data_IF_152255667578
#
_entry.id   IF_152255667578
#
_cell.length_a   1.000
_cell.length_b   1.000
_cell.length_c   1.000
_cell.angle_alpha   90.00
_cell.angle_beta   90.00
_cell.angle_gamma   90.00
#
_symmetry.space_group_name_H-M   'P 1'
#
loop_
_entity.id
_entity.type
_entity.pdbx_description
1 polymer ?
#
# COMPACT_ATOMS: atom_id res chain seq x y z
N UNK A 1 77.43 -70.79 3.84
CA UNK A 1 76.64 -69.64 3.61
C UNK A 1 76.88 -68.44 3.76
N UNK A 2 77.37 -68.05 2.31
CA UNK A 2 78.23 -66.65 2.86
C UNK A 2 77.04 -65.56 2.84
N UNK A 3 76.66 -64.83 3.71
CA UNK A 3 76.12 -63.54 4.12
C UNK A 3 75.38 -62.92 3.25
N UNK A 4 74.05 -62.55 2.37
CA UNK A 4 74.07 -61.26 1.56
C UNK A 4 74.62 -60.40 1.63
N UNK A 5 75.54 -59.20 1.12
CA UNK A 5 75.91 -57.99 1.25
C UNK A 5 74.47 -56.92 1.23
N UNK A 6 73.75 -56.45 2.29
CA UNK A 6 72.56 -55.72 2.10
C UNK A 6 73.44 -54.42 1.32
N UNK A 7 73.29 -54.50 0.26
CA UNK A 7 73.63 -53.19 -0.52
C UNK A 7 72.90 -52.41 0.63
N UNK A 8 72.96 -50.86 0.96
CA UNK A 8 72.46 -49.77 1.81
C UNK A 8 71.85 -49.17 0.52
N UNK A 9 70.95 -49.39 0.42
CA UNK A 9 69.84 -48.17 -0.45
C UNK A 9 70.20 -46.41 0.30
N UNK A 10 71.05 -46.19 0.17
CA UNK A 10 70.82 -44.76 0.69
C UNK A 10 70.06 -44.19 -0.24
N UNK A 11 68.64 -44.19 -0.07
CA UNK A 11 67.82 -43.11 -0.55
C UNK A 11 68.16 -41.46 -0.48
N UNK A 12 69.00 -40.77 -1.55
CA UNK A 12 69.47 -40.14 -1.25
C UNK A 12 68.03 -38.84 -1.18
N UNK A 13 67.76 -38.22 -0.22
CA UNK A 13 66.82 -37.72 0.32
C UNK A 13 67.62 -36.27 -0.23
N UNK A 14 66.19 -34.94 -0.39
CA UNK A 14 66.97 -33.90 -0.82
C UNK A 14 67.50 -33.23 0.30
N UNK A 15 67.42 -33.42 0.96
CA UNK A 15 68.00 -32.97 2.68
C UNK A 15 69.54 -33.33 2.44
N UNK A 16 70.41 -32.93 2.75
CA UNK A 16 71.54 -33.17 3.39
C UNK A 16 72.03 -33.07 5.00
N UNK A 17 72.63 -33.87 5.62
CA UNK A 17 72.91 -33.91 6.75
C UNK A 17 73.86 -32.04 7.37
N UNK A 18 72.67 -31.96 8.18
CA UNK A 18 72.69 -30.13 8.78
C UNK A 18 74.20 -30.51 8.65
N UNK A 19 74.91 -28.45 8.69
CA UNK A 19 75.96 -28.44 8.87
C UNK A 19 75.82 -27.24 10.12
N UNK A 20 76.74 -27.09 10.91
CA UNK A 20 77.14 -26.94 12.08
C UNK A 20 77.27 -25.15 12.06
N UNK A 21 77.64 -24.66 10.69
CA UNK A 21 77.64 -23.32 10.73
C UNK A 21 77.67 -23.27 9.00
N UNK A 22 77.33 -22.02 8.73
CA UNK A 22 77.38 -21.43 7.38
C UNK A 22 78.15 -19.97 6.92
N UNK A 23 78.90 -19.83 5.85
CA UNK A 23 79.70 -18.62 5.86
C UNK A 23 78.72 -17.40 5.30
N UNK A 24 79.14 -16.21 5.91
CA UNK A 24 78.63 -14.60 6.00
C UNK A 24 79.11 -14.12 4.64
N UNK A 25 80.79 -14.26 4.90
CA UNK A 25 81.08 -13.98 3.10
C UNK A 25 82.68 -14.68 2.95
N UNK A 26 83.30 -14.40 1.86
CA UNK A 26 84.60 -15.18 1.55
C UNK A 26 85.60 -15.54 2.43
N UNK A 27 85.60 -16.75 2.56
CA UNK A 27 86.34 -17.52 3.63
C UNK A 27 87.89 -18.36 2.67
N UNK A 28 88.63 -18.26 3.71
CA UNK A 28 90.07 -19.51 3.25
C UNK A 28 89.67 -21.11 3.41
N UNK A 29 89.58 -22.47 2.71
CA UNK A 29 89.27 -23.20 2.85
C UNK A 29 90.14 -23.76 3.46
N UNK A 30 91.41 -22.96 4.29
CA UNK A 30 92.12 -24.36 5.26
C UNK A 30 92.20 -23.40 6.60
N UNK A 31 92.60 -24.56 7.92
CA UNK A 31 92.94 -24.03 9.56
C UNK A 31 91.33 -23.71 10.03
N UNK A 32 91.48 -23.59 11.11
CA UNK A 32 90.22 -23.15 11.88
C UNK A 32 90.31 -21.78 11.65
N UNK A 33 89.43 -21.27 11.71
CA UNK A 33 88.76 -19.94 11.91
C UNK A 33 86.83 -19.99 12.37
N UNK A 34 87.02 -18.76 12.46
CA UNK A 34 85.68 -18.24 12.84
C UNK A 34 84.38 -17.93 12.10
N UNK A 35 83.51 -18.61 11.95
CA UNK A 35 82.47 -18.79 10.66
C UNK A 35 81.89 -18.26 11.24
N UNK A 36 80.82 -17.18 10.59
CA UNK A 36 79.45 -16.51 11.61
C UNK A 36 79.49 -15.74 12.88
N UNK A 37 80.56 -15.70 13.23
CA UNK A 37 80.65 -15.39 14.64
C UNK A 37 81.46 -16.51 15.62
N UNK A 38 81.28 -17.85 15.20
CA UNK A 38 81.56 -19.09 16.06
C UNK A 38 82.78 -19.63 15.55
N UNK A 39 83.99 -20.01 16.89
CA UNK A 39 84.94 -20.93 16.07
C UNK A 39 84.64 -21.96 15.76
N UNK A 40 85.36 -22.47 14.78
CA UNK A 40 85.36 -23.86 14.26
C UNK A 40 86.02 -24.79 14.48
N UNK A 41 85.74 -25.77 15.11
CA UNK A 41 86.32 -27.26 15.40
C UNK A 41 86.77 -28.05 14.36
N UNK A 42 87.77 -28.98 14.46
CA UNK A 42 87.99 -29.82 13.13
C UNK A 42 87.08 -30.87 13.28
N UNK A 43 86.87 -31.12 12.07
CA UNK A 43 85.73 -32.23 11.86
C UNK A 43 83.81 -31.54 11.80
N UNK A 44 84.12 -30.46 12.09
CA UNK A 44 82.75 -29.26 11.69
C UNK A 44 82.44 -29.67 10.30
N UNK A 45 81.20 -29.40 9.69
CA UNK A 45 80.38 -29.18 9.00
C UNK A 45 80.31 -27.83 8.64
N UNK A 46 80.83 -27.12 7.25
CA UNK A 46 80.26 -26.38 7.34
C UNK A 46 79.78 -25.88 5.63
N UNK A 47 78.83 -25.20 5.11
CA UNK A 47 78.20 -24.94 4.52
C UNK A 47 78.77 -23.16 4.15
N UNK A 48 79.31 -23.72 2.77
CA UNK A 48 80.55 -22.34 1.94
C UNK A 48 79.57 -21.84 1.34
N UNK A 49 78.98 -21.00 0.85
CA UNK A 49 78.15 -20.26 0.25
C UNK A 49 78.41 -18.59 -0.63
N UNK A 50 79.39 -18.63 0.18
CA UNK A 50 79.99 -16.74 0.07
C UNK A 50 81.53 -16.97 -0.74
N UNK A 51 81.32 -18.09 -1.58
CA UNK A 51 82.73 -17.84 -2.04
C UNK A 51 82.91 -16.76 -3.10
N UNK A 52 83.75 -16.23 -3.31
CA UNK A 52 84.24 -15.46 -4.94
C UNK A 52 84.34 -16.19 -5.92
N UNK A 53 84.99 -17.38 -5.91
CA UNK A 53 84.81 -18.22 -6.81
C UNK A 53 83.36 -19.25 -6.48
N UNK A 54 82.59 -19.23 -7.14
CA UNK A 54 81.04 -20.17 -6.58
C UNK A 54 81.56 -21.42 -6.92
N UNK A 55 82.35 -22.15 -7.99
CA UNK A 55 82.76 -23.24 -8.41
C UNK A 55 83.28 -23.68 -6.58
N UNK A 56 83.99 -23.24 -5.82
CA UNK A 56 84.58 -23.37 -4.62
C UNK A 56 82.94 -23.75 -3.49
N UNK A 57 81.76 -23.27 -3.70
CA UNK A 57 80.92 -23.23 -2.91
C UNK A 57 80.23 -24.68 -2.54
N UNK A 58 79.60 -24.90 -1.49
CA UNK A 58 79.46 -26.80 -1.15
C UNK A 58 79.49 -26.71 -0.32
N UNK A 59 78.86 -28.02 0.56
CA UNK A 59 79.80 -28.58 2.53
C UNK A 59 81.29 -28.61 2.23
N UNK A 60 81.61 -28.24 3.06
CA UNK A 60 82.89 -28.85 3.73
C UNK A 60 83.61 -29.02 5.47
N UNK A 61 84.15 -30.36 5.72
CA UNK A 61 84.44 -30.79 6.67
C UNK A 61 85.52 -29.72 7.00
N UNK A 62 85.60 -29.32 8.54
CA UNK A 62 86.53 -28.69 9.02
C UNK A 62 88.07 -29.11 8.97
N UNK A 63 89.24 -28.54 8.51
CA UNK A 63 90.38 -29.62 9.45
C UNK A 63 91.76 -28.03 9.92
N UNK A 64 92.07 -28.73 10.33
CA UNK A 64 93.74 -27.86 10.87
C UNK A 64 94.57 -27.27 9.51
N UNK A 65 94.48 -28.39 8.60
CA UNK A 65 95.21 -28.25 7.14
C UNK A 65 94.13 -27.30 6.11
N UNK A 66 93.67 -28.23 4.75
CA UNK A 66 93.28 -27.65 3.60
C UNK A 66 91.39 -28.32 3.96
N UNK A 67 90.23 -27.84 3.96
CA UNK A 67 89.69 -28.24 3.99
C UNK A 67 88.80 -28.92 2.71
N UNK A 68 87.90 -29.79 3.44
CA UNK A 68 87.84 -31.10 2.28
C UNK A 68 86.36 -30.80 2.25
N UNK A 69 85.60 -31.00 0.81
CA UNK A 69 84.32 -31.32 0.61
C UNK A 69 83.69 -32.35 1.18
N UNK A 70 82.70 -32.56 1.79
CA UNK A 70 81.86 -33.51 2.39
C UNK A 70 81.62 -34.43 1.52
N UNK A 71 81.36 -36.01 2.48
CA UNK A 71 81.21 -37.04 1.57
C UNK A 71 80.06 -37.16 1.03
N UNK A 72 79.11 -36.62 1.52
CA UNK A 72 77.78 -36.52 0.79
C UNK A 72 77.31 -35.53 0.12
N UNK A 73 78.02 -34.32 -0.03
CA UNK A 73 78.35 -33.63 -0.94
C UNK A 73 79.26 -33.12 -1.95
N UNK A 74 79.91 -33.94 -2.77
CA UNK A 74 80.72 -34.18 -3.31
C UNK A 74 80.44 -34.39 -5.00
N UNK A 75 79.16 -34.53 -5.51
CA UNK A 75 79.04 -35.00 -6.77
C UNK A 75 77.81 -33.97 -7.17
N UNK A 76 77.71 -33.97 -8.47
CA UNK A 76 76.36 -33.48 -8.93
C UNK A 76 75.16 -33.41 -9.12
N UNK A 77 74.85 -35.22 -8.48
CA UNK A 77 73.43 -35.53 -7.84
C UNK A 77 73.47 -35.02 -6.40
N UNK A 78 74.55 -34.85 -5.41
CA UNK A 78 74.16 -34.40 -4.01
C UNK A 78 74.35 -32.75 -4.18
N UNK A 79 74.15 -32.53 -4.81
CA UNK A 79 74.28 -30.44 -5.25
C UNK A 79 73.60 -29.95 -6.54
N UNK A 80 72.88 -31.26 -6.91
CA UNK A 80 71.29 -30.46 -7.51
C UNK A 80 70.37 -29.63 -7.10
N UNK A 81 69.61 -29.03 -8.05
CA UNK A 81 68.66 -28.05 -7.76
C UNK A 81 67.63 -29.03 -7.19
N UNK A 82 67.32 -27.87 -5.83
CA UNK A 82 66.34 -28.97 -4.87
C UNK A 82 66.78 -29.31 -3.67
N UNK A 83 68.16 -29.65 -3.65
CA UNK A 83 68.91 -29.93 -2.54
C UNK A 83 68.95 -29.16 -1.20
N UNK A 84 68.32 -29.35 -0.23
CA UNK A 84 68.55 -28.80 1.33
C UNK A 84 69.33 -28.98 1.63
N UNK A 85 70.16 -27.87 2.97
CA UNK A 85 70.60 -28.33 3.72
C UNK A 85 70.61 -27.37 5.15
N UNK A 86 70.70 -27.76 6.70
CA UNK A 86 70.06 -27.14 7.47
C UNK A 86 71.37 -26.09 8.60
N UNK A 87 71.28 -25.17 8.55
CA UNK A 87 72.71 -24.34 9.33
C UNK A 87 72.29 -24.89 10.89
N UNK A 88 72.82 -25.14 11.64
CA UNK A 88 72.42 -25.12 13.27
C UNK A 88 72.61 -24.17 13.98
N UNK A 89 73.85 -23.42 13.70
CA UNK A 89 74.08 -22.58 14.65
C UNK A 89 74.96 -21.36 14.02
N UNK A 90 75.76 -19.87 14.66
CA UNK A 90 75.65 -18.66 14.19
C UNK A 90 75.07 -17.74 13.84
N UNK A 91 75.44 -16.09 14.16
CA UNK A 91 74.88 -14.77 14.37
C UNK A 91 73.96 -14.88 13.49
N UNK A 92 74.33 -15.09 11.72
CA UNK A 92 73.26 -14.53 11.16
C UNK A 92 72.20 -15.32 10.71
N UNK A 93 73.11 -17.01 10.02
CA UNK A 93 72.53 -18.56 9.53
C UNK A 93 72.11 -19.44 10.44
N UNK A 94 71.94 -18.90 11.96
CA UNK A 94 71.69 -19.88 12.86
C UNK A 94 69.63 -20.33 12.06
N UNK A 95 69.79 -21.56 12.40
CA UNK A 95 68.40 -22.05 12.19
C UNK A 95 67.59 -21.85 10.65
N UNK A 96 68.24 -21.50 9.32
CA UNK A 96 68.40 -21.19 8.12
C UNK A 96 68.54 -22.65 7.50
N UNK A 97 67.65 -22.64 6.34
CA UNK A 97 67.91 -23.83 5.52
C UNK A 97 67.74 -23.15 4.48
N UNK A 98 69.14 -23.58 3.68
CA UNK A 98 69.38 -23.44 2.06
C UNK A 98 69.18 -24.45 1.31
N UNK A 99 69.02 -24.25 -0.39
CA UNK A 99 68.81 -24.60 -1.58
C UNK A 99 69.73 -24.25 -2.13
N UNK A 100 70.41 -25.65 -3.10
CA UNK A 100 70.89 -25.76 -3.82
C UNK A 100 70.24 -25.56 -5.14
N UNK A 101 70.58 -24.31 -6.26
CA UNK A 101 70.22 -24.64 -7.15
C UNK A 101 70.29 -24.45 -8.41
N UNK A 102 71.35 -25.14 -8.89
CA UNK A 102 72.07 -25.53 -9.89
C UNK A 102 71.60 -26.63 -10.42
N UNK A 103 71.43 -26.54 -11.85
CA UNK A 103 70.79 -27.82 -12.38
C UNK A 103 71.80 -28.60 -12.79
N UNK A 104 71.88 -30.07 -12.24
CA UNK A 104 73.35 -30.85 -13.00
C UNK A 104 74.79 -30.62 -12.35
N UNK A 105 74.98 -29.55 -11.52
CA UNK A 105 76.62 -28.95 -11.58
C UNK A 105 77.64 -30.07 -11.32
N UNK A 106 79.13 -29.91 -12.45
CA UNK A 106 79.83 -30.63 -12.34
C UNK A 106 80.59 -30.09 -10.94
N UNK A 107 80.89 -30.82 -9.77
CA UNK A 107 81.50 -30.15 -8.87
C UNK A 107 83.01 -29.64 -9.58
N UNK A 108 83.37 -28.93 -9.11
CA UNK A 108 85.10 -28.11 -9.38
C UNK A 108 84.91 -27.58 -10.71
N UNK A 109 84.11 -27.36 -11.37
CA UNK A 109 84.22 -26.60 -12.97
C UNK A 109 82.86 -25.96 -13.04
N UNK A 110 81.72 -26.44 -12.26
CA UNK A 110 80.50 -25.13 -12.51
C UNK A 110 80.24 -24.59 -11.37
N UNK A 111 79.78 -23.51 -11.25
CA UNK A 111 79.13 -22.72 -10.42
C UNK A 111 78.12 -23.13 -9.48
N UNK A 112 77.80 -23.29 -8.63
CA UNK A 112 77.43 -23.97 -7.43
C UNK A 112 76.78 -22.77 -6.61
N UNK A 113 75.29 -22.69 -7.36
CA UNK A 113 74.20 -21.56 -6.51
C UNK A 113 73.74 -21.37 -5.08
N UNK A 114 73.81 -21.61 -4.27
CA UNK A 114 73.10 -21.42 -3.02
C UNK A 114 72.33 -20.32 -2.11
N UNK A 115 71.39 -20.33 -2.39
CA UNK A 115 70.38 -19.41 -1.55
C UNK A 115 69.64 -20.08 -0.27
N UNK A 116 68.95 -19.12 0.39
CA UNK A 116 68.43 -19.32 1.52
C UNK A 116 66.52 -19.56 1.00
N UNK A 117 66.23 -20.69 1.75
CA UNK A 117 65.08 -21.26 1.14
C UNK A 117 64.07 -20.48 1.91
N UNK A 118 63.07 -20.10 0.71
CA UNK A 118 62.15 -19.19 1.06
C UNK A 118 60.81 -20.09 0.66
N UNK A 119 60.25 -20.25 2.04
CA UNK A 119 58.49 -20.78 1.78
C UNK A 119 57.71 -19.79 0.47
N UNK A 120 56.62 -20.36 0.37
CA UNK A 120 55.67 -19.79 -0.65
C UNK A 120 54.83 -18.82 0.71
N UNK A 121 54.60 -17.69 -0.01
CA UNK A 121 54.09 -16.46 0.91
C UNK A 121 52.49 -17.00 1.00
N UNK A 122 52.37 -17.32 2.26
CA UNK A 122 51.25 -17.48 2.81
C UNK A 122 50.07 -16.57 3.19
N UNK A 123 50.67 -15.38 3.44
CA UNK A 123 50.05 -14.44 3.83
C UNK A 123 49.51 -13.71 2.40
N UNK A 124 49.97 -13.59 1.63
CA UNK A 124 49.40 -13.05 0.92
C UNK A 124 48.34 -14.05 -0.23
N UNK A 125 48.53 -15.22 -0.35
CA UNK A 125 47.63 -16.49 -0.55
C UNK A 125 46.16 -15.63 0.45
N UNK A 126 46.78 -16.31 2.06
CA UNK A 126 45.18 -15.69 2.56
C UNK A 126 44.42 -14.68 1.95
N UNK A 127 45.07 -13.37 1.92
CA UNK A 127 44.72 -12.00 1.98
C UNK A 127 43.67 -12.64 0.84
N UNK A 128 44.38 -13.23 -0.48
CA UNK A 128 43.35 -12.74 -1.92
C UNK A 128 42.16 -14.13 -1.60
N UNK A 129 42.36 -15.31 -0.64
CA UNK A 129 40.87 -15.65 -0.10
C UNK A 129 40.17 -15.07 0.14
N UNK A 130 40.44 -14.14 0.92
CA UNK A 130 39.85 -13.64 2.22
C UNK A 130 39.03 -12.30 0.96
N UNK A 131 39.78 -11.66 -0.03
CA UNK A 131 39.11 -10.36 -0.67
C UNK A 131 38.09 -11.33 -1.84
N UNK A 132 38.03 -12.61 -1.92
CA UNK A 132 37.63 -13.12 -3.11
C UNK A 132 36.20 -13.83 -2.27
N UNK A 133 36.24 -14.15 -0.77
CA UNK A 133 35.27 -14.57 0.10
C UNK A 133 34.29 -13.05 0.43
N UNK A 134 34.55 -11.90 0.42
CA UNK A 134 34.14 -10.52 0.24
C UNK A 134 33.26 -10.40 -0.97
N UNK A 135 34.05 -10.38 -2.08
CA UNK A 135 33.69 -10.18 -3.44
C UNK A 135 31.95 -11.34 -3.39
N UNK A 136 32.23 -12.56 -3.20
CA UNK A 136 31.26 -13.53 -2.98
C UNK A 136 30.14 -12.89 -2.66
N UNK A 137 30.02 -12.66 -1.33
CA UNK A 137 29.06 -11.94 -0.13
C UNK A 137 28.27 -11.17 -0.92
N UNK A 138 29.38 -9.99 -1.61
CA UNK A 138 28.55 -8.82 -2.01
C UNK A 138 27.55 -9.01 -3.23
N UNK A 139 28.07 -10.36 -4.08
CA UNK A 139 26.97 -10.83 -5.02
C UNK A 139 26.36 -11.37 -4.45
N UNK A 140 26.11 -12.53 -3.28
CA UNK A 140 25.30 -12.73 -2.86
C UNK A 140 24.05 -12.39 -2.60
N UNK A 141 24.61 -11.02 -1.50
CA UNK A 141 23.64 -10.10 -1.06
C UNK A 141 23.26 -9.42 -2.08
N UNK A 142 23.57 -8.98 -3.44
CA UNK A 142 23.28 -7.83 -4.63
C UNK A 142 22.14 -9.09 -5.23
N UNK A 143 21.80 -10.26 -5.55
CA UNK A 143 21.37 -10.94 -5.45
C UNK A 143 19.99 -11.56 -4.87
N UNK A 144 20.01 -11.44 -3.94
CA UNK A 144 18.92 -11.14 -2.64
C UNK A 144 18.12 -10.24 -2.70
N UNK A 145 18.88 -9.23 -2.95
CA UNK A 145 17.98 -7.71 -3.19
C UNK A 145 17.22 -7.51 -4.43
N UNK A 146 17.77 -8.20 -5.32
CA UNK A 146 17.12 -8.02 -7.06
C UNK A 146 16.29 -9.08 -7.03
N UNK A 147 16.57 -10.22 -6.44
CA UNK A 147 15.17 -10.97 -6.15
C UNK A 147 13.80 -10.24 -5.40
N UNK A 148 13.95 -9.65 -3.94
CA UNK A 148 13.22 -8.31 -3.51
C UNK A 148 12.66 -7.70 -4.18
N UNK A 149 13.36 -6.65 -5.02
CA UNK A 149 12.87 -5.95 -6.03
C UNK A 149 12.04 -6.43 -7.22
N UNK A 150 12.25 -7.37 -7.55
CA UNK A 150 11.55 -8.59 -8.83
C UNK A 150 10.05 -8.49 -7.74
N UNK A 151 10.27 -9.36 -6.60
CA UNK A 151 8.70 -9.68 -5.86
C UNK A 151 8.13 -8.14 -5.38
N UNK A 152 8.62 -7.00 -5.15
CA UNK A 152 7.98 -5.92 -4.62
C UNK A 152 7.07 -5.25 -6.22
N UNK A 153 8.28 -5.62 -7.25
CA UNK A 153 7.52 -5.25 -8.77
C UNK A 153 6.34 -5.63 -9.06
N UNK A 154 6.44 -6.99 -8.97
CA UNK A 154 5.47 -7.79 -9.20
C UNK A 154 3.97 -7.76 -8.05
N UNK A 155 4.06 -7.35 -7.15
CA UNK A 155 3.17 -6.95 -6.45
C UNK A 155 2.11 -5.74 -6.09
N UNK A 156 3.05 -4.96 -6.73
CA UNK A 156 2.86 -3.59 -6.94
C UNK A 156 1.90 -3.79 -8.66
N UNK A 157 2.26 -4.39 -9.38
CA UNK A 157 2.12 -4.66 -11.02
C UNK A 157 -0.08 -5.61 -10.36
N UNK A 158 -0.08 -6.18 -9.32
CA UNK A 158 -1.14 -7.43 -9.57
C UNK A 158 -2.44 -5.81 -8.39
N UNK A 159 -2.05 -4.99 -7.84
CA UNK A 159 -2.53 -4.36 -6.95
C UNK A 159 -3.05 -3.23 -7.82
N UNK A 160 -1.87 -2.68 -8.97
CA UNK A 160 -2.86 -1.61 -9.93
C UNK A 160 -3.38 -2.25 -10.74
N UNK A 161 -3.62 -3.46 -11.17
CA UNK A 161 -4.30 -4.14 -11.67
C UNK A 161 -5.91 -4.41 -11.50
N UNK A 162 -5.96 -4.81 -9.57
CA UNK A 162 -7.04 -5.01 -9.12
C UNK A 162 -7.73 -3.71 -8.47
N UNK A 163 -7.01 -2.08 -8.86
CA UNK A 163 -7.55 -1.38 -8.55
C UNK A 163 -8.26 -0.51 -9.97
N UNK A 164 -7.44 -0.74 -10.90
CA UNK A 164 -7.98 -0.26 -12.29
C UNK A 164 -9.13 -1.60 -12.75
N UNK A 165 -9.26 -2.59 -12.28
CA UNK A 165 -10.69 -3.55 -12.24
C UNK A 165 -11.82 -2.95 -11.63
N UNK A 166 -11.50 -2.49 -10.17
CA UNK A 166 -12.61 -1.65 -9.43
C UNK A 166 -13.09 -0.05 -9.99
N UNK A 167 -12.00 0.43 -10.12
CA UNK A 167 -12.29 1.64 -11.20
C UNK A 167 -13.27 1.33 -12.25
N UNK A 168 -13.20 0.33 -13.40
CA UNK A 168 -13.92 0.33 -14.26
C UNK A 168 -15.43 -0.65 -13.74
N UNK A 169 -15.45 -1.08 -12.86
CA UNK A 169 -16.62 -1.23 -12.94
C UNK A 169 -17.59 -0.35 -12.02
N UNK A 170 -16.78 0.73 -11.24
CA UNK A 170 -16.95 1.52 -10.57
C UNK A 170 -18.00 2.97 -11.43
N UNK A 171 -17.25 2.72 -12.62
CA UNK A 171 -17.37 4.15 -13.84
C UNK A 171 -18.49 3.22 -14.34
N UNK A 172 -18.43 2.02 -14.87
CA UNK A 172 -19.86 1.51 -15.74
C UNK A 172 -20.92 1.22 -14.94
N UNK A 173 -20.78 1.28 -13.54
CA UNK A 173 -22.35 1.14 -12.92
C UNK A 173 -22.70 3.28 -12.38
N UNK A 174 -21.39 3.64 -12.71
CA UNK A 174 -22.19 5.67 -12.68
C UNK A 174 -22.60 5.68 -13.92
N UNK A 175 -21.74 5.43 -15.59
CA UNK A 175 -22.60 5.18 -16.75
C UNK A 175 -23.85 4.88 -16.71
N UNK A 176 -24.09 3.78 -16.39
CA UNK A 176 -25.91 2.87 -16.54
C UNK A 176 -26.68 3.77 -15.48
N UNK A 177 -26.24 4.17 -14.59
CA UNK A 177 -26.88 5.04 -13.82
C UNK A 177 -27.21 6.71 -14.28
N UNK A 178 -25.71 7.23 -14.83
CA UNK A 178 -26.76 8.31 -15.36
C UNK A 178 -27.07 8.46 -16.70
N UNK A 179 -26.85 7.21 -17.37
CA UNK A 179 -28.09 6.56 -18.86
C UNK A 179 -29.46 6.46 -17.89
N UNK A 180 -29.77 6.04 -16.69
CA UNK A 180 -31.11 5.54 -16.46
C UNK A 180 -31.55 6.81 -16.18
N UNK A 181 -30.98 8.03 -15.43
CA UNK A 181 -31.22 9.30 -15.17
C UNK A 181 -31.29 10.49 -16.19
N UNK A 182 -30.75 10.01 -17.41
CA UNK A 182 -31.17 10.40 -18.46
C UNK A 182 -32.25 10.28 -19.19
N UNK A 183 -32.70 9.00 -19.42
CA UNK A 183 -33.98 8.36 -19.87
C UNK A 183 -34.89 8.71 -18.96
N UNK A 184 -34.81 8.89 -17.15
CA UNK A 184 -35.92 9.25 -16.90
C UNK A 184 -36.48 10.66 -17.09
N UNK A 185 -35.36 11.35 -17.45
CA UNK A 185 -35.35 13.17 -17.94
C UNK A 185 -35.92 13.14 -19.28
N UNK A 186 -35.69 11.98 -20.10
CA UNK A 186 -36.24 12.26 -21.65
C UNK A 186 -37.71 11.88 -21.42
N UNK A 187 -38.36 10.36 -21.17
CA UNK A 187 -39.65 10.33 -21.47
C UNK A 187 -40.99 10.47 -20.49
N UNK A 188 -40.93 11.27 -19.43
CA UNK A 188 -41.68 11.35 -18.89
C UNK A 188 -41.83 13.03 -18.44
N UNK A 189 -43.15 13.25 -17.89
CA UNK A 189 -43.45 14.97 -17.48
C UNK A 189 -43.08 15.20 -15.84
N UNK A 190 -43.07 13.91 -15.04
CA UNK A 190 -42.24 14.28 -14.05
C UNK A 190 -42.71 13.05 -13.47
N UNK A 191 -41.78 13.06 -11.82
CA UNK A 191 -41.48 11.88 -11.02
C UNK A 191 -42.79 12.42 -9.55
N UNK A 192 -43.78 11.23 -9.50
CA UNK A 192 -44.95 10.84 -9.14
C UNK A 192 -45.19 10.24 -7.82
N UNK A 193 -45.42 10.37 -6.72
CA UNK A 193 -45.50 9.76 -5.98
C UNK A 193 -46.28 8.43 -6.17
N UNK A 194 -47.45 8.44 -6.68
CA UNK A 194 -48.45 7.37 -7.34
C UNK A 194 -48.77 7.44 -8.55
N UNK A 195 -49.50 6.41 -9.29
CA UNK A 195 -50.11 6.32 -10.43
C UNK A 195 -50.98 7.59 -10.12
N UNK A 196 -51.82 7.66 -9.33
CA UNK A 196 -53.13 8.76 -9.07
C UNK A 196 -53.01 10.16 -9.23
N UNK A 197 -52.14 10.34 -8.53
CA UNK A 197 -51.03 11.82 -8.31
C UNK A 197 -50.81 12.37 -9.70
N UNK A 198 -49.97 11.47 -10.11
CA UNK A 198 -49.77 11.99 -11.70
C UNK A 198 -50.57 11.73 -13.16
N UNK A 199 -52.31 11.20 -12.71
CA UNK A 199 -53.26 11.16 -13.61
C UNK A 199 -54.53 12.51 -13.43
N UNK A 200 -54.37 12.52 -11.93
CA UNK A 200 -55.54 13.14 -10.86
C UNK A 200 -54.49 14.92 -10.25
N UNK A 201 -55.01 16.10 -10.69
CA UNK A 201 -54.41 17.06 -10.01
C UNK A 201 -55.37 17.58 -8.88
N UNK A 202 -56.89 16.83 -9.44
CA UNK A 202 -57.77 17.30 -8.20
C UNK A 202 -59.07 18.19 -9.08
N UNK A 203 -59.65 18.83 -7.92
CA UNK A 203 -60.62 19.08 -8.56
C UNK A 203 -60.47 20.87 -8.37
N UNK A 204 -59.87 21.87 -9.50
CA UNK A 204 -59.32 22.65 -9.98
C UNK A 204 -60.42 24.47 -10.11
N UNK A 205 -61.82 23.65 -10.10
CA UNK A 205 -63.15 24.71 -9.99
C UNK A 205 -64.18 24.19 -10.36
N UNK A 206 -65.59 25.09 -10.55
CA UNK A 206 -66.73 24.09 -10.57
C UNK A 206 -67.49 24.63 -11.94
N UNK A 207 -68.26 23.57 -12.49
CA UNK A 207 -69.24 24.37 -13.56
C UNK A 207 -70.15 25.30 -12.80
N UNK A 208 -71.35 25.50 -14.09
CA UNK A 208 -71.92 26.80 -13.92
C UNK A 208 -73.19 25.91 -12.66
N UNK A 209 -72.71 27.16 -11.93
CA UNK A 209 -73.97 27.17 -9.88
C UNK A 209 -75.34 27.30 -10.54
N UNK A 210 -76.24 26.70 -10.47
CA UNK A 210 -77.49 26.01 -9.99
C UNK A 210 -77.87 26.75 -8.33
N UNK A 211 -78.34 27.30 -8.45
CA UNK A 211 -78.60 28.62 -7.06
C UNK A 211 -79.73 27.93 -5.93
N UNK A 212 -80.24 27.06 -6.21
CA UNK A 212 -81.38 26.22 -5.72
C UNK A 212 -81.96 27.41 -4.44
N UNK A 213 -82.79 27.28 -3.69
CA UNK A 213 -83.28 27.79 -2.94
C UNK A 213 -83.55 27.47 -1.27
N UNK A 214 -83.73 28.26 -0.20
CA UNK A 214 -84.32 28.36 0.97
C UNK A 214 -83.39 27.90 2.13
N UNK A 215 -82.08 28.22 1.71
CA UNK A 215 -80.73 27.59 2.61
C UNK A 215 -80.39 28.88 3.48
N UNK A 216 -80.02 28.86 4.57
CA UNK A 216 -79.59 29.56 5.64
C UNK A 216 -78.14 30.60 5.09
N UNK A 217 -78.20 31.87 5.19
CA UNK A 217 -77.25 32.66 4.56
C UNK A 217 -76.16 32.10 5.49
N UNK A 218 -74.81 32.48 4.99
CA UNK A 218 -73.81 32.30 5.61
C UNK A 218 -72.18 31.78 4.54
N UNK A 219 -71.21 31.56 5.04
CA UNK A 219 -70.18 30.93 4.41
C UNK A 219 -69.81 29.67 5.41
N UNK A 220 -69.69 27.89 4.53
CA UNK A 220 -70.04 26.86 4.97
C UNK A 220 -69.02 26.39 4.10
N UNK A 221 -68.22 25.33 5.04
CA UNK A 221 -67.53 24.02 4.22
C UNK A 221 -68.10 23.54 3.27
N UNK A 222 -67.35 23.15 2.15
CA UNK A 222 -67.57 22.42 1.01
C UNK A 222 -67.57 21.29 1.27
N UNK A 223 -68.46 20.02 1.29
CA UNK A 223 -67.93 18.48 1.36
C UNK A 223 -67.66 18.10 -0.24
N UNK A 224 -67.02 16.78 -0.56
CA UNK A 224 -66.94 15.87 -1.50
C UNK A 224 -67.60 14.67 -1.42
N UNK A 225 -68.34 14.76 -2.11
CA UNK A 225 -69.17 13.12 -2.08
C UNK A 225 -68.78 12.43 -3.43
N UNK A 226 -68.41 10.75 -3.55
CA UNK A 226 -68.49 10.14 -4.28
C UNK A 226 -67.26 10.29 -5.39
N UNK A 227 -67.02 10.07 -6.62
CA UNK A 227 -65.57 9.98 -7.46
C UNK A 227 -64.29 8.85 -7.18
N UNK A 228 -63.40 9.34 -7.43
CA UNK A 228 -62.27 8.51 -7.05
C UNK A 228 -61.24 9.23 -6.97
N UNK A 229 -60.97 9.43 -5.47
CA UNK A 229 -60.07 10.43 -4.38
C UNK A 229 -60.40 10.98 -3.11
N UNK A 230 -59.46 11.77 -2.60
CA UNK A 230 -59.15 12.44 -1.23
C UNK A 230 -59.14 13.84 -1.13
N UNK A 231 -59.10 14.50 -0.10
CA UNK A 231 -58.39 15.66 0.20
C UNK A 231 -58.85 17.16 -0.20
N UNK A 232 -59.86 16.60 -1.70
CA UNK A 232 -60.64 18.24 -1.65
C UNK A 232 -60.74 19.12 -0.57
N UNK A 233 -60.75 20.01 -0.25
CA UNK A 233 -61.60 20.71 0.46
C UNK A 233 -61.70 22.41 -0.08
N UNK A 234 -63.18 22.68 0.08
CA UNK A 234 -63.16 24.27 0.15
C UNK A 234 -64.40 24.76 1.05
N UNK A 235 -65.37 25.86 0.29
CA UNK A 235 -66.06 27.07 1.36
C UNK A 235 -66.94 27.07 -0.21
N UNK A 236 -68.40 27.36 0.12
CA UNK A 236 -69.30 27.82 -0.37
C UNK A 236 -70.38 28.74 0.30
N UNK A 237 -71.16 29.79 -0.48
CA UNK A 237 -71.44 31.05 0.38
C UNK A 237 -72.65 30.98 -0.22
N UNK A 238 -74.20 31.03 0.41
CA UNK A 238 -75.22 31.22 0.90
C UNK A 238 -75.83 32.39 0.92
N UNK A 239 -76.34 33.16 -0.35
CA UNK A 239 -76.71 34.58 0.43
C UNK A 239 -78.53 34.71 -0.23
N UNK A 240 -79.48 35.41 0.23
CA UNK A 240 -80.82 35.81 -0.19
C UNK A 240 -81.43 33.97 -0.17
N UNK A 241 -80.75 33.15 0.71
CA UNK A 241 -81.63 31.94 0.59
C UNK A 241 -80.89 30.38 -0.60
N UNK A 242 -80.03 31.49 -1.52
CA UNK A 242 -79.16 30.93 -3.17
C UNK A 242 -77.78 30.42 -2.67
N UNK A 243 -77.35 29.55 -3.41
CA UNK A 243 -76.16 29.30 -3.50
C UNK A 243 -75.33 30.74 -4.78
N UNK A 244 -74.71 31.23 -4.05
CA UNK A 244 -73.69 32.52 -5.00
C UNK A 244 -72.59 32.41 -5.26
N UNK A 245 -71.62 31.75 -4.78
CA UNK A 245 -69.93 31.48 -4.72
C UNK A 245 -69.58 29.75 -3.86
N UNK A 246 -69.06 29.28 -4.91
CA UNK A 246 -68.05 28.25 -4.25
C UNK A 246 -66.79 28.52 -4.46
N UNK A 247 -65.83 28.26 -3.75
CA UNK A 247 -64.20 27.67 -3.87
C UNK A 247 -63.73 27.19 -2.86
N UNK A 248 -62.66 26.42 -4.16
CA UNK A 248 -61.88 25.12 -3.78
C UNK A 248 -61.13 25.91 -3.23
N UNK A 249 -60.35 25.16 -1.83
CA UNK A 249 -58.96 25.68 -1.16
C UNK A 249 -58.11 24.64 -1.09
N UNK A 250 -58.74 23.01 -1.07
CA UNK A 250 -57.67 22.34 -1.84
C UNK A 250 -58.52 21.30 -2.42
N UNK A 251 -57.87 21.27 -4.09
CA UNK A 251 -58.30 20.66 -4.99
C UNK A 251 -58.10 19.02 -4.83
N UNK A 252 -57.49 18.36 -3.78
CA UNK A 252 -57.10 17.03 -3.45
C UNK A 252 -56.43 16.21 -4.73
N UNK A 253 -56.75 14.95 -4.54
CA UNK A 253 -56.12 13.85 -5.50
C UNK A 253 -57.50 13.08 -6.50
N UNK A 254 -58.01 13.83 -7.32
CA UNK A 254 -59.50 13.07 -8.10
C UNK A 254 -59.05 12.70 -9.03
N UNK A 255 -59.52 11.58 -9.40
CA UNK A 255 -59.33 10.54 -10.51
C UNK A 255 -60.27 10.66 -11.67
N UNK A 256 -61.71 10.21 -10.61
CA UNK A 256 -62.88 10.77 -11.36
C UNK A 256 -63.88 11.91 -10.39
N UNK A 257 -64.91 12.59 -11.23
CA UNK A 257 -65.08 13.55 -10.17
C UNK A 257 -66.02 13.12 -9.36
N UNK A 258 -65.66 13.95 -8.74
CA UNK A 258 -66.54 14.02 -7.00
C UNK A 258 -67.72 14.77 -7.25
N UNK A 259 -69.29 14.38 -6.71
CA UNK A 259 -70.21 15.98 -6.20
C UNK A 259 -69.59 16.40 -5.13
N UNK A 260 -69.73 18.19 -5.43
CA UNK A 260 -69.97 19.10 -4.60
C UNK A 260 -70.99 19.17 -3.48
N UNK A 261 -71.25 18.99 -2.62
CA UNK A 261 -71.94 18.42 -1.55
C UNK A 261 -72.30 19.89 -0.85
N UNK A 262 -73.22 20.75 -1.11
CA UNK A 262 -74.10 22.05 -0.39
C UNK A 262 -74.85 21.97 0.97
N UNK A 263 -74.93 20.35 1.49
CA UNK A 263 -75.96 20.03 2.78
C UNK A 263 -75.68 20.89 4.06
N UNK A 264 -73.91 21.17 4.37
CA UNK A 264 -73.97 22.20 5.25
C UNK A 264 -74.61 23.57 5.80
N UNK A 265 -75.47 23.94 4.05
CA UNK A 265 -76.39 25.23 4.46
C UNK A 265 -77.98 24.18 4.88
N UNK A 266 -78.54 24.38 5.76
CA UNK A 266 -80.06 23.89 6.10
C UNK A 266 -81.02 24.24 5.72
N UNK A 267 -81.60 23.39 4.64
CA UNK A 267 -82.40 24.16 4.05
C UNK A 267 -82.46 24.25 2.39
N UNK A 268 -81.13 24.54 2.11
CA UNK A 268 -80.54 24.98 0.78
C UNK A 268 -81.18 23.33 -0.24
N UNK A 269 -82.15 23.61 -1.16
CA UNK A 269 -82.94 22.81 -1.91
C UNK A 269 -82.47 23.11 -3.74
N UNK A 270 -82.11 21.95 -4.19
CA UNK A 270 -81.55 22.38 -5.27
C UNK A 270 -80.62 23.19 -6.10
N UNK A 271 -79.71 23.32 -4.82
CA UNK A 271 -78.19 23.38 -5.71
C UNK A 271 -77.32 22.63 -5.89
N UNK A 272 -76.60 23.12 -7.39
CA UNK A 272 -75.75 21.73 -7.20
C UNK A 272 -74.61 22.55 -8.67
N UNK A 273 -73.65 22.42 -8.84
CA UNK A 273 -72.25 22.34 -9.34
C UNK A 273 -71.37 21.58 -9.67
N UNK A 274 -71.25 21.06 -10.79
CA UNK A 274 -70.24 20.06 -11.22
C UNK A 274 -68.84 20.40 -11.05
N UNK A 275 -68.13 19.25 -10.12
CA UNK A 275 -66.59 19.50 -10.41
C UNK A 275 -66.16 19.59 -11.36
N UNK A 276 -64.56 20.59 -11.85
CA UNK A 276 -63.77 20.61 -12.67
C UNK A 276 -62.42 19.61 -12.35
N UNK A 277 -62.29 18.66 -12.94
CA UNK A 277 -61.13 18.44 -12.85
C UNK A 277 -59.88 18.66 -13.68
N UNK A 278 -58.76 18.73 -13.18
CA UNK A 278 -57.79 19.16 -13.81
C UNK A 278 -56.59 17.68 -14.15
N UNK A 279 -55.85 17.15 -14.97
CA UNK A 279 -54.81 16.79 -15.10
C UNK A 279 -53.15 16.84 -14.82
N UNK A 280 -52.62 15.58 -14.18
CA UNK A 280 -51.30 16.54 -14.11
C UNK A 280 -50.57 15.95 -15.16
N UNK A 281 -50.80 15.19 -15.45
CA UNK A 281 -50.03 14.31 -17.43
C UNK A 281 -51.19 13.67 -18.14
N UNK A 282 -51.44 14.00 -18.98
CA UNK A 282 -52.27 14.07 -20.09
C UNK A 282 -52.60 12.74 -21.04
N UNK A 283 -53.32 12.26 -21.65
CA UNK A 283 -53.56 11.22 -22.20
C UNK A 283 -52.82 10.92 -23.60
N UNK A 284 -51.77 9.67 -23.72
CA UNK A 284 -50.74 9.97 -24.59
C UNK A 284 -49.11 10.10 -23.83
N UNK A 285 -49.50 11.06 -22.83
CA UNK A 285 -48.15 11.54 -22.28
C UNK A 285 -47.88 9.89 -21.17
N UNK A 286 -46.71 10.76 -20.71
CA UNK A 286 -45.61 9.60 -20.36
C UNK A 286 -45.04 10.11 -18.70
N UNK A 287 -44.82 9.25 -17.73
CA UNK A 287 -44.36 10.04 -16.38
C UNK A 287 -44.01 8.86 -15.40
N UNK A 288 -43.06 9.01 -14.41
CA UNK A 288 -42.57 8.33 -13.53
C UNK A 288 -42.89 7.90 -12.22
N UNK A 289 -43.54 6.40 -11.87
CA UNK A 289 -43.53 6.59 -10.61
C UNK A 289 -42.96 5.35 -10.32
N UNK A 290 -42.26 4.91 -8.55
CA UNK A 290 -42.04 4.26 -7.90
C UNK A 290 -42.78 2.43 -7.87
N UNK A 291 -42.07 1.79 -8.74
CA UNK A 291 -43.08 0.03 -9.05
C UNK A 291 -41.98 -0.60 -7.64
N UNK A 292 -41.09 -0.17 -7.22
CA UNK A 292 -40.53 -0.58 -5.47
C UNK A 292 -39.31 -0.10 -4.85
N UNK A 293 -38.93 -0.17 -3.85
CA UNK A 293 -38.20 0.65 -3.39
C UNK A 293 -36.60 0.76 -4.18
N UNK A 294 -36.91 2.20 -4.42
CA UNK A 294 -35.40 2.70 -5.19
C UNK A 294 -35.59 2.42 -6.43
N UNK A 295 -36.55 2.14 -7.03
CA UNK A 295 -36.79 1.47 -9.05
C UNK A 295 -38.17 2.54 -9.20
N UNK A 296 -38.11 3.14 -9.96
CA UNK A 296 -38.69 4.23 -10.78
C UNK A 296 -39.29 3.40 -12.28
N UNK A 297 -40.56 3.14 -12.42
CA UNK A 297 -41.02 2.64 -13.59
C UNK A 297 -41.58 3.91 -14.19
N UNK A 298 -41.49 3.45 -15.89
CA UNK A 298 -41.94 4.45 -16.86
C UNK A 298 -43.15 4.04 -16.69
N UNK A 299 -44.54 5.25 -16.59
CA UNK A 299 -46.21 4.51 -17.01
C UNK A 299 -46.58 5.09 -18.24
N UNK A 300 -47.27 5.09 -18.63
CA UNK A 300 -48.39 5.67 -19.95
C UNK A 300 -49.70 5.56 -19.20
N UNK A 301 -50.09 7.01 -19.87
CA UNK A 301 -51.60 7.45 -19.83
C UNK A 301 -52.14 6.74 -20.74
N UNK A 302 -53.07 5.97 -20.80
CA UNK A 302 -54.30 5.62 -22.06
C UNK A 302 -55.73 6.11 -21.83
N UNK A 303 -56.05 5.74 -22.67
CA UNK A 303 -57.58 6.67 -22.98
C UNK A 303 -58.12 5.80 -21.51
N UNK A 304 -58.85 7.09 -20.97
CA UNK A 304 -59.46 6.63 -20.03
C UNK A 304 -58.23 7.10 -18.70
N UNK A 305 -58.49 7.73 -17.33
CA UNK A 305 -57.69 7.91 -16.39
C UNK A 305 -56.89 6.35 -15.54
N UNK A 306 -56.43 5.81 -16.66
CA UNK A 306 -55.58 4.78 -16.32
C UNK A 306 -54.32 4.39 -16.74
N UNK A 307 -53.32 4.14 -15.57
CA UNK A 307 -51.91 4.33 -16.28
C UNK A 307 -51.34 2.88 -16.22
N UNK A 308 -50.79 3.09 -17.76
CA UNK A 308 -49.90 1.48 -18.31
C UNK A 308 -48.80 1.17 -17.75
N UNK A 309 -48.19 0.21 -17.30
CA UNK A 309 -46.54 0.08 -16.91
C UNK A 309 -45.90 -0.13 -18.32
N UNK A 310 -44.92 0.59 -18.40
CA UNK A 310 -44.04 0.22 -20.21
C UNK A 310 -43.42 -0.84 -20.03
N UNK A 311 -42.59 -1.15 -18.92
CA UNK A 311 -41.86 -2.19 -18.07
C UNK A 311 -40.20 -1.41 -18.32
N UNK A 312 -40.35 -0.23 -18.74
CA UNK A 312 -39.09 0.30 -18.68
C UNK A 312 -38.81 0.64 -17.15
N UNK A 313 -37.43 0.47 -16.72
CA UNK A 313 -37.04 1.08 -15.19
C UNK A 313 -35.78 1.85 -15.36
N UNK A 314 -35.81 2.60 -13.77
CA UNK A 314 -34.48 3.53 -13.79
C UNK A 314 -34.65 3.31 -12.50
N UNK A 315 -33.50 3.38 -12.06
CA UNK A 315 -32.77 3.59 -10.37
C UNK A 315 -32.82 4.54 -9.93
N UNK A 316 -33.48 4.40 -8.49
CA UNK A 316 -33.37 6.24 -8.09
C UNK A 316 -32.55 6.00 -7.07
N UNK A 317 -31.82 5.00 -6.85
CA UNK A 317 -30.54 4.63 -6.19
C UNK A 317 -29.61 5.59 -6.70
N UNK A 318 -29.29 5.79 -8.16
CA UNK A 318 -27.98 6.37 -8.20
C UNK A 318 -28.10 8.00 -8.88
N UNK A 319 -29.30 8.18 -9.09
CA UNK A 319 -29.71 9.78 -8.95
C UNK A 319 -29.62 10.58 -7.39
N UNK A 320 -30.39 9.16 -6.51
CA UNK A 320 -29.52 9.85 -4.95
C UNK A 320 -28.13 10.02 -4.65
N UNK A 321 -27.54 8.74 -5.29
CA UNK A 321 -25.87 8.76 -4.97
C UNK A 321 -25.55 9.75 -6.21
N UNK A 322 -26.12 10.28 -6.97
CA UNK A 322 -25.20 11.70 -7.52
C UNK A 322 -25.74 13.11 -7.16
N UNK A 323 -26.63 13.04 -6.74
CA UNK A 323 -27.29 14.34 -6.05
C UNK A 323 -26.29 14.37 -4.74
N UNK A 324 -26.36 13.68 -4.12
CA UNK A 324 -25.24 12.79 -2.70
C UNK A 324 -23.76 13.62 -3.03
N UNK A 325 -23.36 12.88 -3.87
CA UNK A 325 -21.80 13.05 -4.89
C UNK A 325 -21.80 14.65 -5.09
N UNK A 326 -22.67 15.08 -6.05
CA UNK A 326 -22.92 16.81 -6.12
C UNK A 326 -22.95 17.36 -4.91
N UNK A 327 -23.86 16.75 -3.79
CA UNK A 327 -24.17 17.87 -2.68
C UNK A 327 -22.66 17.97 -1.49
N UNK A 328 -21.76 16.31 -1.82
CA UNK A 328 -20.58 16.55 -1.30
C UNK A 328 -19.32 17.13 -1.68
N UNK A 329 -19.36 17.51 -3.54
CA UNK A 329 -18.57 17.85 -4.01
C UNK A 329 -18.52 19.68 -4.04
N UNK A 330 -19.83 20.04 -3.65
CA UNK A 330 -20.27 21.77 -3.21
C UNK A 330 -20.52 22.31 -1.47
N UNK A 331 -20.45 20.73 -1.02
CA UNK A 331 -20.56 21.43 0.84
C UNK A 331 -21.78 21.64 1.34
N UNK A 332 -22.78 21.55 0.51
CA UNK A 332 -24.14 20.97 0.93
C UNK A 332 -23.80 20.26 2.22
N UNK A 333 -25.52 20.62 2.72
CA UNK A 333 -25.74 19.54 3.73
C UNK A 333 -26.31 18.29 3.45
N UNK A 334 -25.84 17.11 3.61
CA UNK A 334 -26.11 15.68 3.53
C UNK A 334 -27.14 15.05 4.41
N UNK A 335 -27.72 14.46 4.51
CA UNK A 335 -29.24 13.85 5.73
C UNK A 335 -28.06 12.52 5.96
N UNK A 336 -28.62 12.39 7.57
CA UNK A 336 -28.30 11.98 8.48
C UNK A 336 -28.20 10.48 8.45
N UNK A 337 -29.54 10.23 7.74
CA UNK A 337 -29.51 8.55 7.49
C UNK A 337 -28.49 7.73 6.64
N UNK A 338 -27.56 8.45 6.02
CA UNK A 338 -26.47 7.97 5.71
C UNK A 338 -25.38 8.20 6.29
N UNK A 339 -25.31 8.38 7.54
CA UNK A 339 -24.20 8.03 8.51
C UNK A 339 -24.11 6.96 9.53
N UNK A 340 -23.43 6.31 9.75
CA UNK A 340 -23.39 5.04 10.80
C UNK A 340 -24.47 5.33 12.51
N UNK A 341 -25.74 5.02 12.13
CA UNK A 341 -26.82 5.35 13.18
C UNK A 341 -26.56 3.98 14.01
N UNK A 342 -26.29 3.39 15.27
CA UNK A 342 -26.55 2.74 15.34
C UNK A 342 -26.04 2.87 17.29
N UNK A 343 -26.59 1.75 18.34
CA UNK A 343 -26.42 2.02 19.49
C UNK A 343 -25.53 0.95 19.84
N UNK A 344 -24.22 1.22 20.75
CA UNK A 344 -23.06 0.85 21.15
C UNK A 344 -22.01 0.37 20.20
N UNK A 345 -21.34 -0.30 20.72
CA UNK A 345 -19.93 0.22 19.48
C UNK A 345 -20.15 -0.37 18.29
N UNK A 346 -19.79 0.52 17.16
CA UNK A 346 -19.92 0.58 16.23
C UNK A 346 -18.59 0.80 15.26
N UNK A 347 -18.50 -0.26 14.45
CA UNK A 347 -17.04 0.24 13.45
C UNK A 347 -17.92 1.29 12.10
N UNK A 348 -17.23 2.44 11.97
CA UNK A 348 -17.95 3.53 11.17
C UNK A 348 -17.68 3.53 9.96
N UNK A 349 -18.31 3.07 8.69
CA UNK A 349 -18.11 3.22 7.31
C UNK A 349 -17.31 4.48 7.18
N UNK A 350 -16.29 4.11 6.16
CA UNK A 350 -15.69 5.58 5.53
C UNK A 350 -16.14 6.07 4.64
N UNK A 351 -17.42 7.42 5.44
CA UNK A 351 -17.93 8.24 4.62
C UNK A 351 -17.36 9.27 3.63
N UNK A 352 -15.95 9.51 3.81
CA UNK A 352 -15.70 10.42 2.48
C UNK A 352 -13.63 10.12 2.37
N UNK A 353 -13.03 9.90 1.52
CA UNK A 353 -11.78 9.51 1.49
C UNK A 353 -11.46 10.80 0.99
N UNK A 354 -10.09 11.30 1.45
CA UNK A 354 -9.61 12.63 1.27
C UNK A 354 -7.92 11.71 1.18
N UNK A 355 -7.33 12.71 -0.10
CA UNK A 355 -5.58 12.38 -0.23
C UNK A 355 -4.65 13.37 0.68
N UNK A 356 -3.89 13.24 1.81
CA UNK A 356 -3.00 13.92 2.19
C UNK A 356 -1.88 13.80 2.09
N UNK A 357 -1.15 14.77 1.79
CA UNK A 357 0.80 14.45 2.70
C UNK A 357 0.88 15.19 3.87
N UNK A 358 2.32 14.63 4.02
CA UNK A 358 2.67 14.94 5.92
C UNK A 358 3.21 16.44 5.49
N UNK A 359 2.74 17.02 6.66
CA UNK A 359 2.82 18.46 6.58
C UNK A 359 1.06 19.16 6.45
N UNK A 360 0.29 18.28 5.91
CA UNK A 360 -1.00 19.08 5.98
C UNK A 360 -2.03 19.31 7.20
N UNK A 361 -2.22 19.99 7.54
CA UNK A 361 -3.73 19.61 8.75
C UNK A 361 -4.92 19.98 7.92
N UNK A 362 -5.42 18.71 9.01
CA UNK A 362 -7.03 18.39 8.40
C UNK A 362 -7.72 18.97 9.15
N UNK A 363 -8.85 19.65 8.91
CA UNK A 363 -10.11 20.37 9.30
C UNK A 363 -11.35 20.12 9.31
N UNK A 364 -11.95 18.69 10.16
CA UNK A 364 -12.92 18.07 10.24
C UNK A 364 -13.96 19.29 11.22
N UNK A 365 -15.29 19.88 10.47
CA UNK A 365 -16.26 20.31 10.72
C UNK A 365 -17.53 19.69 10.50
N UNK A 366 -18.41 19.33 11.40
CA UNK A 366 -19.80 18.89 11.32
C UNK A 366 -20.61 19.90 11.96
N UNK A 367 -21.87 20.07 11.45
CA UNK A 367 -22.87 20.74 11.99
C UNK A 367 -24.03 19.61 12.27
N UNK A 368 -24.41 20.02 13.71
CA UNK A 368 -25.59 18.80 14.67
C UNK A 368 -26.11 19.40 15.22
N UNK A 369 -27.71 18.81 15.48
CA UNK A 369 -28.61 19.52 16.24
C UNK A 369 -29.13 17.82 17.35
N UNK A 370 -28.64 19.03 18.51
CA UNK A 370 -28.93 18.03 19.66
C UNK A 370 -30.58 17.61 20.05
N UNK A 371 -31.19 18.26 19.62
CA UNK A 371 -32.77 17.81 19.30
C UNK A 371 -33.04 16.56 18.65
N UNK A 372 -32.10 16.26 17.31
CA UNK A 372 -32.12 15.08 16.64
C UNK A 372 -30.94 13.56 16.87
N UNK A 373 -29.98 14.38 17.91
CA UNK A 373 -29.10 13.39 18.30
C UNK A 373 -28.52 13.94 19.84
N UNK A 374 -28.10 12.86 20.61
CA UNK A 374 -27.69 13.41 22.21
C UNK A 374 -25.66 13.80 22.37
N UNK A 375 -25.03 13.06 20.83
CA UNK A 375 -23.68 12.96 21.19
C UNK A 375 -23.60 12.59 19.52
N UNK A 376 -22.28 13.28 18.75
CA UNK A 376 -21.50 13.02 17.78
C UNK A 376 -19.87 12.83 17.99
N UNK A 377 -19.56 11.64 17.09
CA UNK A 377 -17.99 11.35 17.10
C UNK A 377 -17.58 11.53 15.84
N UNK A 378 -16.43 12.49 15.70
CA UNK A 378 -15.73 12.46 14.16
C UNK A 378 -14.50 11.74 14.65
N UNK A 379 -14.01 10.92 13.52
CA UNK A 379 -13.16 9.87 13.35
C UNK A 379 -12.51 10.10 12.43
N UNK A 380 -11.29 9.84 12.28
CA UNK A 380 -10.30 9.60 11.52
C UNK A 380 -9.37 8.47 11.48
N UNK A 381 -9.39 7.89 10.43
CA UNK A 381 -8.36 6.03 10.68
C UNK A 381 -7.45 6.17 9.73
N UNK A 382 -7.04 7.47 9.35
CA UNK A 382 -5.75 7.13 7.95
C UNK A 382 -4.38 6.79 9.39
N UNK A 383 -3.72 6.21 8.79
CA UNK A 383 -1.73 6.33 9.32
C UNK A 383 -1.57 7.32 9.31
N UNK A 384 -1.16 8.05 10.53
CA UNK A 384 -0.67 9.52 10.40
C UNK A 384 -1.49 10.22 10.76
N UNK A 385 -3.05 10.66 10.54
CA UNK A 385 -4.18 11.43 11.32
C UNK A 385 -4.81 10.47 11.90
N UNK A 386 -4.31 9.55 12.63
CA UNK A 386 -5.53 9.14 13.54
C UNK A 386 -5.97 10.10 14.82
N UNK A 387 -7.40 10.19 14.70
CA UNK A 387 -8.15 10.63 16.22
C UNK A 387 -9.68 10.20 15.75
N UNK A 388 -10.02 10.13 17.23
CA UNK A 388 -11.15 10.19 17.94
C UNK A 388 -11.51 11.26 18.14
N UNK A 389 -12.93 12.04 18.36
CA UNK A 389 -13.51 13.44 19.11
C UNK A 389 -14.80 13.23 19.33
N UNK A 390 -14.97 12.83 20.87
CA UNK A 390 -16.43 12.91 21.07
C UNK A 390 -17.43 14.02 21.77
N UNK A 391 -18.14 14.08 21.00
CA UNK A 391 -19.33 15.59 21.46
C UNK A 391 -20.19 15.25 21.88
N UNK A 392 -20.58 15.72 23.03
CA UNK A 392 -22.06 15.88 23.98
C UNK A 392 -22.78 16.95 23.37
N UNK A 393 -23.89 16.90 22.72
CA UNK A 393 -24.46 17.87 22.02
C UNK A 393 -25.36 18.40 23.11
N UNK A 394 -26.34 17.24 23.69
CA UNK A 394 -27.26 18.05 25.34
C UNK A 394 -26.63 18.55 25.64
N UNK A 395 -24.81 18.90 26.24
CA UNK A 395 -24.44 19.55 27.30
C UNK A 395 -23.24 20.61 26.26
N UNK A 396 -23.63 20.54 24.89
CA UNK A 396 -23.09 21.26 24.09
C UNK A 396 -21.29 21.36 24.57
N UNK A 397 -20.41 20.43 24.83
CA UNK A 397 -19.27 20.13 25.41
C UNK A 397 -18.42 18.78 24.78
N UNK A 398 -17.04 19.33 24.25
CA UNK A 398 -16.25 17.74 24.01
C UNK A 398 -16.24 16.89 24.94
N UNK A 399 -16.63 15.68 25.40
CA UNK A 399 -16.83 14.94 25.95
C UNK A 399 -15.44 14.03 26.04
N UNK A 400 -14.55 13.65 25.19
CA UNK A 400 -13.41 13.07 25.17
C UNK A 400 -13.07 13.18 23.47
N UNK A 401 -11.31 13.48 23.63
CA UNK A 401 -10.57 12.91 22.20
C UNK A 401 -9.67 11.83 22.53
N UNK A 402 -8.94 11.64 21.46
CA UNK A 402 -7.74 10.53 21.80
C UNK A 402 -7.11 10.58 20.26
N UNK A 403 -5.73 10.20 19.80
CA UNK A 403 -4.96 9.99 18.56
C UNK A 403 -4.02 10.69 18.94
N UNK A 404 -2.86 10.14 17.67
CA UNK A 404 -1.44 10.20 18.24
C UNK A 404 -1.40 11.73 17.05
N UNK A 405 -1.88 12.45 16.49
CA UNK A 405 -1.84 13.79 15.99
C UNK A 405 -3.22 14.13 15.95
N UNK A 406 -3.71 14.08 17.26
CA UNK A 406 -4.56 15.62 17.07
C UNK A 406 -4.04 16.81 18.05
N UNK A 407 -4.87 17.56 17.41
CA UNK A 407 -4.61 18.76 17.70
C UNK A 407 -5.20 19.70 18.72
N UNK A 408 -6.27 19.68 18.10
CA UNK A 408 -7.64 20.52 18.21
C UNK A 408 -8.91 20.21 18.51
N UNK A 409 -10.02 20.47 19.26
CA UNK A 409 -11.36 20.22 18.97
C UNK A 409 -12.26 21.28 19.86
N UNK A 410 -13.60 21.77 19.51
CA UNK A 410 -14.24 22.98 19.40
C UNK A 410 -15.36 22.29 19.40
N UNK A 411 -16.42 22.71 20.22
CA UNK A 411 -17.90 22.86 20.18
C UNK A 411 -18.28 24.42 19.88
N UNK A 412 -19.19 24.79 18.94
CA UNK A 412 -19.26 26.12 19.31
C UNK A 412 -21.12 26.61 18.97
N UNK A 413 -21.55 26.63 19.72
CA UNK A 413 -23.15 27.33 19.40
C UNK A 413 -23.86 28.06 18.38
N UNK A 414 -24.39 27.45 17.61
CA UNK A 414 -24.99 28.40 16.49
C UNK A 414 -26.56 28.91 17.01
N UNK A 415 -27.56 28.27 17.78
CA UNK A 415 -28.51 28.67 18.04
C UNK A 415 -29.21 27.82 17.84
N UNK A 416 -31.00 27.94 18.29
CA UNK A 416 -31.71 26.77 17.77
C UNK A 416 -31.16 25.14 18.46
N UNK A 417 -30.32 24.98 19.18
CA UNK A 417 -29.74 23.64 19.32
C UNK A 417 -29.04 23.43 18.67
N UNK A 418 -28.45 24.06 17.61
CA UNK A 418 -27.38 23.63 16.62
C UNK A 418 -25.88 23.70 16.82
N UNK A 419 -24.94 23.18 16.51
CA UNK A 419 -23.60 23.08 17.42
C UNK A 419 -22.45 22.75 15.67
N UNK A 420 -21.74 23.66 15.94
CA UNK A 420 -20.55 23.11 14.87
C UNK A 420 -19.64 23.01 16.17
N UNK A 421 -19.25 21.57 15.22
CA UNK A 421 -18.36 20.44 16.14
C UNK A 421 -16.82 20.58 15.03
N UNK A 422 -16.09 20.69 15.38
CA UNK A 422 -14.76 21.12 14.80
C UNK A 422 -13.57 20.20 15.38
N UNK A 423 -12.56 18.99 14.78
CA UNK A 423 -11.28 18.76 15.23
C UNK A 423 -10.83 18.92 14.25
N UNK A 424 -9.28 18.94 14.86
CA UNK A 424 -8.01 19.15 14.20
C UNK A 424 -6.84 18.55 13.97
N UNK A 425 -6.61 18.19 13.05
CA UNK A 425 -5.15 17.20 13.21
C UNK A 425 -4.02 17.47 12.12
#
# INVERSE_FOLDING_TARGET
MARPATAAVRLLTGEREPVRLATTANILLHGLQAIDGVPCEVGDRVLVKDQADPTQNGIYTVSEGEWFRAADARSARTLQKGTTVHAQIGSVNAGRVFEFSADEPVVGSDAISIAPFVPPDIAAVVDAVEALRDATQALKDASAASAGQAAASAASSVANAGQTAADVVTTAANLAGAQAARNASLYGKGIFPTTAAAIGLGVVGHGAITAGAGGANGTFDLAFTGGAGSGGAGRFVVAGGALTQILITAPGSYTVAPALSFAASAGLAGASAAAVLARNVEVGEYFWTEVSTGVLGLYNVLAGPAATDTGIRAATSALLSSVDTIAMLEGLSVPTARLTEAAGSVSPAVYRSYSFVAGDTIEHIAIARAAERGSLQLIHAAAGAAYTVNFDLEQGVVASHSGANYASSSITDLGSGWYECKAVA
#
